data_IF_024693296613
#
_entry.id   IF_024693296613
#
_cell.length_a   1.000
_cell.length_b   1.000
_cell.length_c   1.000
_cell.angle_alpha   90.00
_cell.angle_beta   90.00
_cell.angle_gamma   90.00
#
_symmetry.space_group_name_H-M   'P 1'
#
loop_
_entity.id
_entity.type
_entity.pdbx_description
1 polymer ?
#
# COMPACT_ATOMS: atom_id res chain seq x y z
N UNK A 1 7.11 -4.96 24.18
CA UNK A 1 6.90 -3.80 23.77
C UNK A 1 7.10 -3.39 22.13
N UNK A 2 6.08 -2.59 21.87
CA UNK A 2 6.22 -2.00 20.60
C UNK A 2 7.45 -2.31 19.73
N UNK A 3 7.52 -2.94 18.13
CA UNK A 3 8.58 -3.09 17.63
C UNK A 3 8.64 -1.92 17.01
N UNK A 4 9.80 -1.18 16.72
CA UNK A 4 10.14 -0.20 15.42
C UNK A 4 10.53 -0.79 14.35
N UNK A 5 9.93 -0.61 13.34
CA UNK A 5 11.37 -0.93 12.08
C UNK A 5 12.30 -0.35 11.71
N UNK A 6 13.60 -0.64 11.26
CA UNK A 6 14.80 -0.04 11.66
C UNK A 6 14.73 0.87 10.33
N UNK A 7 14.21 0.66 9.13
CA UNK A 7 14.13 0.88 7.70
C UNK A 7 13.46 2.25 7.66
N UNK A 8 12.48 2.40 8.43
CA UNK A 8 10.94 3.44 8.30
C UNK A 8 10.45 4.07 9.43
N UNK A 9 11.14 3.76 10.77
CA UNK A 9 11.10 3.90 12.13
C UNK A 9 9.33 3.99 12.45
N UNK A 10 8.71 2.58 11.40
CA UNK A 10 7.09 2.91 11.63
C UNK A 10 7.14 1.70 12.90
N UNK A 11 6.19 1.88 14.12
CA UNK A 11 5.72 0.82 15.26
C UNK A 11 4.47 0.03 14.83
N UNK A 12 4.74 -0.79 15.06
CA UNK A 12 3.61 -2.38 14.94
C UNK A 12 3.50 -2.79 16.56
N UNK A 13 2.49 -3.38 16.61
CA UNK A 13 2.47 -4.17 17.88
C UNK A 13 3.61 -5.50 17.74
N UNK A 14 3.48 -6.16 18.57
CA UNK A 14 4.93 -7.19 18.47
C UNK A 14 4.93 -8.41 18.29
N UNK A 15 3.94 -8.84 16.98
CA UNK A 15 3.65 -10.46 16.71
C UNK A 15 4.39 -10.43 14.93
N UNK A 16 3.71 -11.68 14.81
CA UNK A 16 4.81 -12.51 13.73
C UNK A 16 4.71 -11.81 12.27
N UNK A 17 4.80 -10.58 12.40
CA UNK A 17 4.69 -9.72 11.13
C UNK A 17 6.04 -9.91 9.88
N UNK A 18 5.93 -10.62 9.13
CA UNK A 18 7.18 -11.03 8.49
C UNK A 18 8.10 -9.43 7.68
N UNK A 19 7.45 -8.80 7.66
CA UNK A 19 7.76 -7.51 6.86
C UNK A 19 6.70 -6.32 7.50
N UNK A 20 7.42 -4.85 7.57
CA UNK A 20 7.05 -3.65 7.63
C UNK A 20 5.67 -3.40 7.00
N UNK A 21 4.05 -3.27 7.45
CA UNK A 21 3.26 -2.64 6.59
C UNK A 21 3.83 -1.24 5.66
N UNK A 22 4.42 -0.33 6.35
CA UNK A 22 4.76 0.49 6.24
C UNK A 22 5.60 0.85 4.86
N UNK A 23 6.70 0.32 4.84
CA UNK A 23 7.81 -0.16 3.62
C UNK A 23 7.78 -1.30 3.34
N UNK A 24 7.49 -2.55 4.14
CA UNK A 24 7.71 -3.77 2.92
C UNK A 24 9.06 -4.23 3.48
N UNK A 25 10.05 -3.73 3.96
CA UNK A 25 10.88 -4.10 4.97
C UNK A 25 10.80 -5.55 5.84
N UNK A 26 11.94 -6.21 5.95
CA UNK A 26 11.53 -7.26 6.97
C UNK A 26 12.06 -6.25 8.60
N UNK A 27 11.59 -6.85 9.58
CA UNK A 27 12.23 -6.41 10.97
C UNK A 27 13.37 -7.25 11.16
N UNK A 28 14.22 -6.84 11.70
CA UNK A 28 15.61 -7.36 12.39
C UNK A 28 15.35 -7.75 13.02
N UNK A 29 15.59 -9.36 13.47
CA UNK A 29 15.41 -10.25 14.38
C UNK A 29 16.43 -9.28 15.63
N UNK A 30 16.17 -9.70 16.87
CA UNK A 30 16.32 -9.28 18.17
C UNK A 30 17.77 -9.59 17.94
N UNK A 31 18.87 -8.52 18.26
CA UNK A 31 19.94 -9.17 18.39
C UNK A 31 20.31 -10.19 19.97
N UNK A 32 20.69 -11.16 19.83
CA UNK A 32 21.18 -11.93 20.93
C UNK A 32 21.59 -10.94 21.85
N UNK A 33 21.59 -10.56 22.70
CA UNK A 33 22.73 -9.77 23.63
C UNK A 33 23.69 -10.68 24.57
N UNK A 34 24.45 -11.16 24.73
CA UNK A 34 25.06 -11.26 25.27
C UNK A 34 25.00 -13.19 25.52
N UNK A 35 25.84 -13.82 25.18
CA UNK A 35 26.42 -14.79 26.33
C UNK A 35 27.71 -15.09 25.76
N UNK A 36 28.85 -15.77 26.81
CA UNK A 36 30.57 -15.84 26.60
C UNK A 36 30.59 -16.94 25.91
N UNK A 37 31.21 -17.21 25.85
CA UNK A 37 31.80 -18.67 24.90
C UNK A 37 32.67 -19.61 25.81
N UNK A 38 31.59 -20.62 26.34
CA UNK A 38 31.87 -21.92 27.13
C UNK A 38 31.44 -23.32 26.02
N UNK A 39 32.34 -24.28 25.84
CA UNK A 39 32.75 -25.38 25.82
C UNK A 39 31.63 -26.60 26.09
N UNK A 40 31.71 -27.23 25.12
CA UNK A 40 30.46 -28.57 25.08
C UNK A 40 30.46 -29.44 26.20
N UNK A 41 29.11 -29.84 26.38
CA UNK A 41 28.60 -30.78 26.79
C UNK A 41 27.47 -31.32 25.45
N UNK A 42 27.34 -32.36 25.25
CA UNK A 42 26.62 -33.04 24.63
C UNK A 42 25.30 -33.40 25.16
N UNK A 43 23.98 -32.89 25.12
CA UNK A 43 22.81 -33.44 25.77
C UNK A 43 21.97 -33.32 24.15
N UNK A 44 21.56 -34.70 23.66
CA UNK A 44 20.86 -34.68 22.69
C UNK A 44 18.95 -33.97 23.02
N UNK A 45 18.90 -32.81 22.47
CA UNK A 45 17.70 -32.29 22.40
C UNK A 45 16.92 -32.57 21.09
N UNK A 46 15.96 -33.85 20.86
CA UNK A 46 15.45 -33.84 19.52
C UNK A 46 14.15 -32.43 19.86
N UNK A 47 15.03 -31.68 18.72
CA UNK A 47 13.86 -30.94 18.57
C UNK A 47 13.57 -30.99 16.96
N UNK A 48 11.98 -31.46 16.68
CA UNK A 48 11.26 -31.34 15.55
C UNK A 48 11.27 -30.19 14.48
N UNK A 49 12.48 -30.33 13.88
CA UNK A 49 12.32 -29.27 12.89
C UNK A 49 11.00 -29.29 11.58
N UNK A 50 9.94 -28.04 12.94
CA UNK A 50 9.00 -27.63 11.52
C UNK A 50 9.59 -27.13 10.06
N UNK A 51 9.64 -27.76 9.11
CA UNK A 51 9.68 -27.39 8.18
C UNK A 51 8.79 -25.99 7.38
N UNK A 52 9.23 -24.79 7.77
CA UNK A 52 8.50 -23.65 7.46
C UNK A 52 8.17 -23.67 5.86
N UNK A 53 7.00 -24.54 5.80
CA UNK A 53 6.98 -24.42 4.02
C UNK A 53 5.95 -22.88 4.01
N UNK A 54 6.03 -21.66 3.26
CA UNK A 54 5.43 -20.89 3.38
C UNK A 54 3.74 -21.41 3.28
N UNK A 55 2.85 -20.60 4.26
CA UNK A 55 1.46 -21.04 4.06
C UNK A 55 1.24 -20.13 2.67
N UNK A 56 0.27 -21.03 1.87
CA UNK A 56 -0.22 -20.59 0.34
C UNK A 56 -1.16 -19.89 1.10
N UNK A 57 -1.74 -18.55 0.40
CA UNK A 57 -3.12 -17.73 0.82
C UNK A 57 -3.85 -17.34 -0.38
N UNK A 58 -4.95 -18.26 -0.96
CA UNK A 58 -5.60 -18.37 -1.59
C UNK A 58 -6.20 -16.97 -2.30
N UNK A 59 -6.35 -16.02 -0.93
CA UNK A 59 -7.09 -14.62 -1.83
C UNK A 59 -5.79 -13.84 -2.44
N UNK A 60 -4.49 -13.91 -1.91
CA UNK A 60 -3.39 -13.58 -2.53
C UNK A 60 -3.18 -13.85 -3.60
N UNK A 61 -3.73 -15.05 -3.79
CA UNK A 61 -3.61 -15.75 -5.29
C UNK A 61 -4.31 -15.24 -6.29
N UNK A 62 -5.49 -14.89 -6.07
CA UNK A 62 -6.97 -14.59 -6.24
C UNK A 62 -6.73 -13.04 -7.09
N UNK A 63 -5.92 -12.51 -5.84
CA UNK A 63 -5.62 -11.04 -6.19
C UNK A 63 -4.60 -11.17 -7.54
N UNK A 64 -3.66 -11.65 -7.28
CA UNK A 64 -2.67 -12.04 -8.03
C UNK A 64 -2.93 -12.60 -9.59
N UNK A 65 -3.97 -13.12 -9.72
CA UNK A 65 -4.34 -13.67 -11.36
C UNK A 65 -4.94 -12.70 -11.36
N UNK A 66 -6.00 -11.88 -10.63
CA UNK A 66 -6.60 -10.51 -11.21
C UNK A 66 -5.66 -9.48 -11.80
N UNK A 67 -4.46 -9.44 -10.96
CA UNK A 67 -3.75 -8.76 -11.35
C UNK A 67 -2.39 -8.95 -12.75
N UNK A 68 -2.49 -10.25 -13.19
CA UNK A 68 -1.57 -10.76 -14.43
C UNK A 68 -2.83 -10.77 -15.87
N UNK A 69 -4.33 -10.63 -15.38
CA UNK A 69 -5.47 -10.02 -16.25
C UNK A 69 -4.88 -8.83 -16.87
N UNK A 70 -4.42 -8.04 -16.11
CA UNK A 70 -4.18 -6.36 -16.36
C UNK A 70 -3.16 -6.68 -17.55
N UNK A 71 -2.05 -7.61 -17.32
CA UNK A 71 -1.48 -7.35 -18.46
C UNK A 71 -0.13 -6.58 -18.46
N UNK A 72 0.01 -5.93 -17.02
CA UNK A 72 1.23 -5.22 -16.71
C UNK A 72 2.91 -5.48 -16.57
N UNK A 73 3.84 -5.45 -17.31
CA UNK A 73 4.69 -5.70 -17.46
C UNK A 73 5.34 -6.09 -15.87
N UNK A 74 6.06 -6.87 -15.73
CA UNK A 74 6.63 -7.85 -14.52
C UNK A 74 7.73 -7.24 -13.99
N UNK A 75 8.39 -6.10 -14.74
CA UNK A 75 9.90 -5.59 -14.42
C UNK A 75 9.45 -4.33 -13.54
N UNK A 76 8.27 -3.99 -13.51
CA UNK A 76 7.28 -2.53 -12.85
C UNK A 76 7.32 -3.42 -10.82
N UNK A 77 6.97 -4.47 -10.87
CA UNK A 77 6.72 -4.82 -9.58
C UNK A 77 8.12 -5.64 -8.87
N UNK A 78 8.10 -5.91 -7.46
CA UNK A 78 9.32 -6.40 -6.41
C UNK A 78 8.10 -7.47 -5.54
N UNK A 79 8.25 -8.32 -5.59
CA UNK A 79 7.44 -9.31 -5.05
C UNK A 79 7.85 -9.31 -3.43
N UNK A 80 9.20 -9.01 -3.05
CA UNK A 80 9.22 -8.88 -1.53
C UNK A 80 8.51 -8.42 -1.21
N UNK A 81 8.26 -6.94 -1.50
CA UNK A 81 7.22 -6.12 -0.74
C UNK A 81 5.79 -6.65 -1.07
N UNK A 82 5.22 -7.84 -1.18
CA UNK A 82 4.12 -7.90 -1.54
C UNK A 82 3.63 -8.23 -0.37
N UNK A 83 2.48 -7.99 0.28
CA UNK A 83 1.40 -8.19 1.50
C UNK A 83 0.34 -8.72 1.33
N UNK A 84 -0.68 -9.33 2.11
CA UNK A 84 -1.43 -9.65 2.08
C UNK A 84 -2.43 -9.38 3.34
N UNK A 85 -3.73 -8.85 3.39
CA UNK A 85 -4.22 -8.28 4.62
C UNK A 85 -5.35 -8.84 4.74
N UNK A 86 -5.67 -10.06 4.30
CA UNK A 86 -6.92 -10.80 4.35
C UNK A 86 -6.63 -11.06 5.88
N UNK A 87 -8.15 -11.37 6.67
CA UNK A 87 -8.73 -11.99 7.55
C UNK A 87 -7.31 -13.15 8.28
N UNK A 88 -7.13 -14.19 7.07
CA UNK A 88 -5.96 -15.44 7.37
C UNK A 88 -4.15 -14.42 7.69
N UNK A 89 -4.22 -13.68 6.71
CA UNK A 89 -2.96 -12.87 6.92
C UNK A 89 -2.54 -11.69 7.89
N UNK A 90 -3.90 -11.21 8.04
CA UNK A 90 -3.53 -10.05 8.86
C UNK A 90 -4.74 -10.02 9.74
N UNK A 91 -4.08 -10.54 10.95
CA UNK A 91 -5.07 -11.09 12.37
C UNK A 91 -6.33 -9.96 12.42
N UNK A 92 -7.42 -10.54 13.37
CA UNK A 92 -7.95 -9.30 13.57
C UNK A 92 -7.63 -8.89 14.65
N UNK A 93 -6.30 -9.49 15.53
CA UNK A 93 -6.50 -9.12 16.92
C UNK A 93 -4.89 -8.35 16.32
N UNK A 94 -4.09 -7.84 15.46
CA UNK A 94 -3.68 -6.59 15.46
C UNK A 94 -3.82 -5.45 15.08
N UNK A 95 -3.55 -4.33 14.63
CA UNK A 95 -3.31 -2.90 14.86
C UNK A 95 -4.14 -2.92 13.35
N UNK A 96 -5.37 -1.83 13.54
CA UNK A 96 -6.11 -0.88 12.39
C UNK A 96 -5.23 -0.08 12.10
N UNK A 97 -4.19 0.52 12.89
CA UNK A 97 -3.27 1.61 12.66
C UNK A 97 -1.75 1.46 12.57
N UNK A 98 -0.93 2.01 11.86
CA UNK A 98 0.34 2.38 11.88
C UNK A 98 0.92 3.26 12.05
N UNK A 99 1.86 4.21 13.11
CA UNK A 99 2.19 5.14 13.10
C UNK A 99 3.63 5.05 12.12
N UNK A 100 3.82 6.19 11.16
CA UNK A 100 4.99 5.97 10.34
C UNK A 100 5.49 7.48 9.87
N UNK A 101 6.20 8.50 10.09
CA UNK A 101 7.21 9.11 9.56
C UNK A 101 6.29 10.41 10.64
N UNK A 102 6.00 10.49 11.17
CA UNK A 102 4.75 11.25 12.60
C UNK A 102 3.33 11.06 12.39
N UNK A 103 2.89 10.60 11.19
CA UNK A 103 2.04 10.31 10.85
C UNK A 103 1.06 9.00 10.82
N UNK A 104 0.01 8.70 11.57
CA UNK A 104 -0.83 7.88 11.51
C UNK A 104 -1.74 7.27 10.02
N UNK A 105 -1.66 6.17 10.01
CA UNK A 105 -2.39 5.55 8.36
C UNK A 105 -3.22 4.46 8.81
N UNK A 106 -4.18 3.63 8.28
CA UNK A 106 -5.36 3.04 8.34
C UNK A 106 -4.58 1.53 7.87
N UNK A 107 -4.61 0.58 8.05
CA UNK A 107 -4.27 -0.43 7.67
C UNK A 107 -5.26 -1.01 6.55
N UNK A 108 -4.91 -1.63 5.34
CA UNK A 108 -5.97 -1.55 4.25
C UNK A 108 -6.48 -2.90 4.27
N UNK A 109 -7.05 -3.72 5.83
CA UNK A 109 -7.50 -4.76 6.08
C UNK A 109 -8.89 -4.85 4.81
N UNK A 110 -8.61 -6.54 4.20
CA UNK A 110 -9.16 -7.20 3.10
C UNK A 110 -8.71 -6.83 1.90
N UNK A 111 -7.19 -5.95 1.69
CA UNK A 111 -6.57 -6.14 0.50
C UNK A 111 -5.15 -6.82 0.60
N UNK A 112 -4.53 -6.91 -0.45
CA UNK A 112 -3.55 -7.25 -1.00
C UNK A 112 -2.60 -6.32 -1.88
N UNK A 113 -1.56 -5.86 -1.40
CA UNK A 113 -0.56 -5.11 -1.80
C UNK A 113 0.21 -6.07 -2.68
N UNK A 114 0.61 -5.99 -3.85
CA UNK A 114 1.86 -5.99 -4.81
C UNK A 114 2.83 -5.19 -4.66
N UNK A 115 4.02 -5.21 -4.54
CA UNK A 115 5.20 -4.31 -4.39
C UNK A 115 5.28 -3.83 -5.69
N UNK A 116 5.64 -2.32 -5.52
CA UNK A 116 6.45 -1.81 -6.58
C UNK A 116 7.77 -1.65 -7.27
N UNK A 117 8.14 -1.64 -8.04
CA UNK A 117 9.96 -1.29 -7.93
C UNK A 117 9.54 0.29 -7.91
N UNK A 118 10.58 1.00 -7.59
CA UNK A 118 10.67 2.32 -6.72
C UNK A 118 12.49 2.76 -7.33
N UNK A 119 12.72 3.66 -7.51
CA UNK A 119 13.99 4.42 -7.91
C UNK A 119 14.89 4.53 -6.32
N UNK A 120 15.44 3.70 -6.00
CA UNK A 120 16.68 3.11 -4.80
C UNK A 120 16.99 4.44 -4.72
N UNK A 121 18.09 4.46 -5.54
CA UNK A 121 19.11 5.85 -5.00
C UNK A 121 18.15 7.16 -4.51
N UNK A 122 17.23 7.03 -4.97
CA UNK A 122 16.48 8.33 -5.09
C UNK A 122 15.34 8.67 -3.60
N UNK A 123 15.09 6.74 -3.24
CA UNK A 123 14.18 6.79 -1.63
C UNK A 123 15.01 6.91 -0.60
N UNK A 124 16.73 6.51 -0.92
CA UNK A 124 17.57 6.70 0.01
C UNK A 124 18.11 8.13 0.38
N UNK A 125 18.16 9.32 -0.80
CA UNK A 125 18.86 10.38 -0.77
C UNK A 125 17.59 11.19 -0.06
N UNK A 126 16.10 11.01 -0.73
CA UNK A 126 15.32 11.99 0.07
C UNK A 126 14.99 11.51 1.31
N UNK A 127 15.62 9.91 1.85
CA UNK A 127 14.92 9.27 3.18
C UNK A 127 13.38 9.46 2.93
N UNK A 128 13.12 8.72 2.07
CA UNK A 128 11.66 8.64 1.70
C UNK A 128 10.91 7.84 2.68
N UNK A 129 11.56 6.67 2.99
CA UNK A 129 11.19 5.66 3.45
C UNK A 129 11.36 6.04 5.20
N UNK A 130 11.57 6.61 5.73
CA UNK A 130 11.74 7.26 6.85
C UNK A 130 10.87 8.16 7.42
N UNK A 131 10.90 9.23 6.28
CA UNK A 131 10.02 10.58 6.15
C UNK A 131 8.87 11.23 5.91
N UNK A 132 8.82 10.55 4.61
CA UNK A 132 7.08 10.43 4.07
C UNK A 132 6.33 9.81 4.30
N UNK A 133 5.41 10.24 4.61
CA UNK A 133 3.91 9.61 5.22
C UNK A 133 3.46 8.82 4.57
N UNK A 134 2.61 7.78 5.01
CA UNK A 134 2.17 6.91 3.83
C UNK A 134 0.79 7.19 4.03
N UNK A 135 -0.07 7.41 2.58
CA UNK A 135 -1.10 7.63 1.80
C UNK A 135 -1.49 6.80 0.78
N UNK A 136 -3.19 6.61 0.67
CA UNK A 136 -3.65 6.23 -0.34
C UNK A 136 -3.95 6.89 -1.64
N UNK A 137 -3.99 6.41 -3.03
CA UNK A 137 -4.44 6.92 -4.24
C UNK A 137 -5.65 5.93 -4.96
N UNK A 138 -7.13 6.56 -4.68
CA UNK A 138 -8.08 5.94 -5.16
C UNK A 138 -8.05 6.27 -7.11
N UNK A 139 -7.58 4.72 -7.92
CA UNK A 139 -8.11 5.49 -9.18
C UNK A 139 -8.37 4.15 -9.97
N UNK A 140 -8.23 4.20 -11.62
CA UNK A 140 -8.57 3.11 -12.19
C UNK A 140 -7.60 2.58 -12.72
N UNK A 141 -7.52 0.97 -13.42
CA UNK A 141 -5.99 0.70 -13.40
C UNK A 141 -5.40 0.84 -14.34
N UNK A 142 -5.53 1.36 -15.70
CA UNK A 142 -5.18 2.43 -16.44
C UNK A 142 -4.37 3.16 -15.92
N UNK A 143 -4.99 4.39 -15.20
CA UNK A 143 -4.53 5.64 -14.58
C UNK A 143 -3.42 5.22 -13.52
N UNK A 144 -3.51 4.27 -12.90
CA UNK A 144 -2.86 3.62 -12.31
C UNK A 144 -1.51 2.77 -12.63
N UNK A 145 -1.73 2.33 -14.01
CA UNK A 145 -0.52 1.64 -14.79
C UNK A 145 0.14 2.87 -15.31
N UNK A 146 -0.12 3.88 -15.91
CA UNK A 146 0.04 4.74 -16.55
C UNK A 146 0.91 6.06 -15.29
N UNK A 147 0.59 5.81 -13.94
CA UNK A 147 1.43 6.72 -12.81
C UNK A 147 2.76 5.91 -12.24
N UNK A 148 2.40 4.65 -12.65
CA UNK A 148 3.68 3.53 -11.64
C UNK A 148 4.69 3.28 -13.38
N UNK A 149 4.49 3.12 -14.64
CA UNK A 149 5.12 3.29 -15.55
C UNK A 149 5.81 4.61 -15.68
N UNK A 150 4.71 5.82 -15.59
CA UNK A 150 6.19 6.76 -15.91
C UNK A 150 6.73 7.53 -14.45
N UNK A 151 6.81 6.89 -13.06
CA UNK A 151 7.14 7.24 -11.99
C UNK A 151 6.46 8.58 -11.25
N UNK A 152 5.13 8.95 -11.35
CA UNK A 152 5.05 10.45 -11.34
C UNK A 152 3.67 10.21 -11.69
N UNK A 153 2.99 11.30 -10.90
CA UNK A 153 1.39 11.52 -10.80
C UNK A 153 1.46 12.60 -11.96
N UNK A 154 1.06 12.22 -13.10
CA UNK A 154 0.49 12.85 -14.21
C UNK A 154 -0.29 13.91 -14.15
N UNK A 155 -0.50 15.10 -14.62
CA UNK A 155 -1.60 15.81 -14.50
C UNK A 155 -2.00 16.48 -16.13
N UNK A 156 -3.13 16.78 -16.26
CA UNK A 156 -3.53 17.32 -17.00
C UNK A 156 -2.56 18.46 -18.00
N UNK A 157 -2.03 18.05 -19.30
CA UNK A 157 -0.82 19.15 -19.65
C UNK A 157 0.32 18.29 -19.86
N UNK A 158 0.65 17.08 -19.06
CA UNK A 158 2.09 16.52 -18.78
C UNK A 158 1.66 15.13 -20.29
N UNK A 159 3.21 15.47 -20.54
CA UNK A 159 3.09 14.29 -21.63
C UNK A 159 3.37 12.90 -21.34
N UNK A 160 3.31 11.94 -21.72
CA UNK A 160 3.11 10.73 -21.68
C UNK A 160 4.70 10.33 -22.48
N UNK A 161 4.94 8.71 -21.95
CA UNK A 161 6.30 8.66 -22.78
C UNK A 161 6.24 8.21 -23.96
N UNK A 162 5.22 8.16 -24.78
CA UNK A 162 4.54 7.94 -25.99
C UNK A 162 4.84 9.26 -26.80
N UNK A 163 5.04 10.52 -25.88
CA UNK A 163 4.74 11.66 -26.53
C UNK A 163 3.27 12.42 -26.08
N UNK A 164 2.41 11.68 -26.19
CA UNK A 164 0.43 12.17 -25.86
C UNK A 164 0.56 12.87 -25.26
N UNK A 165 -0.12 13.96 -24.59
CA UNK A 165 -0.18 14.92 -23.94
C UNK A 165 -1.59 14.47 -23.23
N UNK A 166 -1.42 14.66 -21.97
CA UNK A 166 -2.55 14.32 -20.94
C UNK A 166 -3.80 15.25 -21.07
N UNK A 167 -5.16 14.49 -21.92
CA UNK A 167 -6.26 15.48 -21.94
C UNK A 167 -6.97 15.99 -20.21
N UNK A 168 -7.16 17.48 -20.42
CA UNK A 168 -8.06 18.03 -19.40
C UNK A 168 -9.81 16.84 -19.59
N UNK A 169 -9.51 16.10 -18.22
CA UNK A 169 -11.15 15.07 -18.47
C UNK A 169 -12.13 16.03 -18.29
N UNK A 170 -13.48 16.10 -18.85
CA UNK A 170 -14.77 16.66 -18.98
C UNK A 170 -15.14 16.65 -17.34
N UNK A 171 -15.04 18.06 -17.52
CA UNK A 171 -15.96 18.53 -15.70
C UNK A 171 -14.05 18.51 -14.50
N UNK A 172 -12.95 18.59 -15.43
CA UNK A 172 -11.91 19.07 -14.27
C UNK A 172 -12.05 20.61 -14.43
N UNK A 173 -11.92 21.53 -13.45
CA UNK A 173 -11.71 23.30 -13.38
C UNK A 173 -10.12 23.32 -13.80
N UNK A 174 -10.22 24.12 -14.86
CA UNK A 174 -8.79 24.82 -15.33
C UNK A 174 -7.71 25.25 -14.20
N UNK A 175 -6.63 24.87 -13.85
CA UNK A 175 -6.12 25.23 -12.81
C UNK A 175 -6.21 24.46 -11.26
N UNK A 176 -6.91 23.56 -11.19
CA UNK A 176 -6.84 22.22 -10.19
C UNK A 176 -6.60 21.21 -10.28
N UNK A 177 -5.53 21.48 -10.87
CA UNK A 177 -4.86 19.61 -11.13
C UNK A 177 -3.90 19.42 -9.86
N UNK A 178 -4.60 18.62 -8.71
CA UNK A 178 -4.66 18.25 -7.35
C UNK A 178 -3.81 16.99 -7.78
N UNK A 179 -3.16 16.43 -6.73
CA UNK A 179 -2.64 15.11 -6.49
C UNK A 179 -4.14 14.98 -5.08
N UNK A 180 -4.77 14.14 -5.03
CA UNK A 180 -5.61 13.98 -3.84
C UNK A 180 -5.04 12.58 -3.48
N UNK A 181 -5.29 12.13 -2.35
CA UNK A 181 -4.63 11.15 -1.52
C UNK A 181 -5.14 10.93 0.14
N UNK A 182 -5.35 9.88 0.73
CA UNK A 182 -5.64 9.95 1.85
C UNK A 182 -4.73 9.13 2.99
N UNK A 183 -5.06 9.31 4.38
CA UNK A 183 -4.37 8.07 5.26
C UNK A 183 -5.30 6.75 5.79
N UNK A 184 -6.23 6.59 5.04
CA UNK A 184 -7.54 5.80 4.82
C UNK A 184 -7.70 5.07 3.77
N UNK A 185 -7.21 3.85 3.11
CA UNK A 185 -8.02 3.30 2.10
C UNK A 185 -9.73 3.23 2.36
N UNK A 186 -10.39 3.61 3.26
CA UNK A 186 -11.82 3.74 3.18
C UNK A 186 -12.32 4.85 2.08
N UNK A 187 -11.35 6.08 2.20
CA UNK A 187 -11.74 6.86 1.23
C UNK A 187 -11.38 6.76 0.14
N UNK A 188 -9.86 6.15 0.15
CA UNK A 188 -9.52 6.10 -1.07
C UNK A 188 -10.29 5.17 -2.18
N UNK A 189 -10.87 4.07 -1.84
CA UNK A 189 -11.90 3.12 -1.98
C UNK A 189 -13.63 3.14 -2.71
N UNK A 190 -13.89 4.64 -2.21
CA UNK A 190 -15.14 5.17 -2.47
C UNK A 190 -15.33 5.16 -3.91
N UNK A 191 -16.36 4.78 -4.42
CA UNK A 191 -16.55 4.34 -5.98
C UNK A 191 -15.95 5.98 -6.60
N UNK A 192 -16.74 7.17 -6.26
CA UNK A 192 -15.93 8.45 -6.38
C UNK A 192 -14.70 8.21 -7.04
N UNK A 193 -13.78 7.54 -6.30
CA UNK A 193 -11.92 7.48 -7.05
C UNK A 193 -11.96 6.18 -7.04
N UNK A 194 -12.53 5.30 -7.07
CA UNK A 194 -11.88 3.75 -7.49
C UNK A 194 -13.46 3.22 -7.61
N UNK A 195 -13.10 3.37 -9.06
CA UNK A 195 -14.90 2.20 -9.41
C UNK A 195 -14.18 1.03 -9.86
N UNK A 196 -15.29 0.19 -9.59
CA UNK A 196 -14.83 -1.32 -9.47
C UNK A 196 -14.93 -1.74 -10.63
N UNK A 197 -13.82 -2.63 -11.39
CA UNK A 197 -13.22 -3.67 -12.83
C UNK A 197 -14.54 -4.87 -12.52
N UNK A 198 -15.24 -5.47 -13.28
CA UNK A 198 -16.08 -6.64 -13.21
C UNK A 198 -14.30 -7.41 -13.78
N UNK A 199 -14.15 -9.02 -13.06
CA UNK A 199 -13.08 -10.17 -13.34
C UNK A 199 -13.97 -11.18 -12.52
N UNK A 200 -13.65 -11.94 -14.03
CA UNK A 200 -13.63 -13.68 -14.09
C UNK A 200 -12.69 -14.18 -13.75
N UNK A 201 -12.37 -15.04 -12.43
CA UNK A 201 -11.32 -15.93 -12.15
C UNK A 201 -11.32 -17.04 -12.72
N UNK A 202 -10.48 -17.40 -13.48
CA UNK A 202 -10.70 -18.81 -13.85
C UNK A 202 -10.07 -20.00 -13.35
N UNK A 203 -9.48 -19.31 -11.96
CA UNK A 203 -8.84 -20.86 -10.76
C UNK A 203 -10.42 -20.65 -9.73
N UNK A 204 -11.54 -19.96 -9.75
CA UNK A 204 -12.65 -19.93 -8.83
C UNK A 204 -14.01 -19.91 -9.94
N UNK A 205 -13.81 -20.27 -11.16
CA UNK A 205 -14.97 -19.73 -12.10
C UNK A 205 -16.01 -18.95 -11.76
N UNK A 206 -15.83 -17.55 -10.73
CA UNK A 206 -16.70 -16.63 -10.12
C UNK A 206 -16.82 -15.30 -10.72
N UNK A 207 -17.62 -14.56 -10.30
CA UNK A 207 -16.95 -12.72 -10.82
C UNK A 207 -16.84 -12.29 -10.07
N UNK A 208 -16.01 -11.02 -9.66
CA UNK A 208 -15.93 -10.26 -8.97
C UNK A 208 -15.81 -8.96 -9.15
N UNK A 209 -15.93 -8.15 -8.19
CA UNK A 209 -15.58 -6.64 -8.06
C UNK A 209 -14.26 -6.31 -7.80
N UNK A 210 -13.29 -5.76 -8.70
CA UNK A 210 -12.23 -5.38 -8.22
C UNK A 210 -12.02 -4.25 -8.31
N UNK A 211 -11.57 -3.47 -7.25
CA UNK A 211 -11.00 -2.45 -6.87
C UNK A 211 -9.37 -2.18 -6.57
N UNK A 212 -8.87 -1.23 -7.16
CA UNK A 212 -7.66 -0.82 -7.46
C UNK A 212 -7.18 0.68 -6.49
N UNK A 213 -6.39 0.27 -5.41
CA UNK A 213 -5.62 1.75 -5.04
C UNK A 213 -4.20 1.82 -4.94
N UNK A 214 -3.77 2.91 -4.92
CA UNK A 214 -1.94 2.85 -4.88
C UNK A 214 -1.94 3.45 -3.21
N UNK A 215 -0.95 2.42 -3.34
CA UNK A 215 -0.14 3.15 -1.69
C UNK A 215 1.11 3.58 -2.05
N UNK A 216 1.13 4.95 -1.37
CA UNK A 216 1.74 6.26 -1.62
C UNK A 216 2.94 6.51 -0.32
N UNK A 217 4.08 6.67 -0.69
CA UNK A 217 4.69 8.02 -0.13
C UNK A 217 4.37 9.19 -0.62
N UNK A 218 4.34 10.04 0.98
CA UNK A 218 4.02 11.60 0.62
C UNK A 218 5.16 12.69 1.38
N UNK A 219 5.36 13.75 0.71
CA UNK A 219 6.36 14.21 1.13
C UNK A 219 5.70 15.42 2.06
N UNK A 220 6.19 15.05 3.70
CA UNK A 220 5.74 16.20 4.65
C UNK A 220 6.48 17.80 4.28
N UNK A 221 5.45 18.42 3.97
CA UNK A 221 5.19 20.10 4.02
C UNK A 221 4.67 20.30 2.65
N UNK A 222 4.51 19.07 1.50
CA UNK A 222 4.49 19.46 0.60
C UNK A 222 2.86 19.61 0.00
N UNK A 223 1.89 19.65 1.05
CA UNK A 223 0.25 18.78 1.01
C UNK A 223 -0.27 19.59 1.92
N UNK A 224 -1.56 20.11 1.55
CA UNK A 224 -2.58 20.33 2.70
C UNK A 224 -3.68 19.24 2.91
N UNK A 225 -3.83 19.21 4.42
CA UNK A 225 -5.10 18.60 5.02
C UNK A 225 -6.05 19.02 4.58
N UNK A 226 -7.63 18.53 4.14
CA UNK A 226 -9.16 19.21 4.05
C UNK A 226 -10.08 18.10 4.25
N UNK A 227 -11.29 18.64 4.53
CA UNK A 227 -12.60 17.49 4.49
C UNK A 227 -12.90 16.91 3.54
N UNK A 228 -13.29 16.11 3.47
CA UNK A 228 -13.91 14.90 2.53
C UNK A 228 -14.70 15.78 1.43
N UNK A 229 -15.01 15.71 0.17
CA UNK A 229 -15.11 15.91 -0.53
C UNK A 229 -16.28 15.14 -1.63
N UNK A 230 -16.63 14.33 -1.27
CA UNK A 230 -17.53 13.07 -1.20
C UNK A 230 -19.18 13.64 -0.85
N UNK A 231 -19.73 14.09 -0.37
CA UNK A 231 -20.66 14.56 0.72
C UNK A 231 -21.39 13.68 1.29
N UNK A 232 -20.06 12.83 2.17
CA UNK A 232 -20.55 11.86 3.20
C UNK A 232 -21.36 12.82 4.30
N UNK A 233 -21.73 13.60 4.47
CA UNK A 233 -22.77 14.50 5.27
C UNK A 233 -22.22 14.22 6.56
N UNK A 234 -23.37 13.36 7.71
CA UNK A 234 -22.93 13.06 8.97
C UNK A 234 -22.31 11.51 8.66
N UNK A 235 -22.34 10.96 7.96
CA UNK A 235 -21.96 9.40 8.02
C UNK A 235 -20.21 9.68 7.71
N UNK A 236 -19.73 9.06 9.46
CA UNK A 236 -18.20 8.82 9.05
C UNK A 236 -17.50 7.67 7.78
N UNK A 237 -16.93 8.34 7.01
CA UNK A 237 -16.01 7.41 6.20
C UNK A 237 -15.07 6.33 6.68
N UNK A 238 -14.13 7.10 7.76
CA UNK A 238 -13.72 5.91 8.41
C UNK A 238 -13.55 5.85 9.91
N UNK A 239 -14.23 5.00 10.76
CA UNK A 239 -14.16 4.76 12.29
C UNK A 239 -12.73 5.06 12.53
N UNK A 240 -11.37 5.40 12.14
CA UNK A 240 -10.35 5.69 12.58
C UNK A 240 -9.95 7.19 12.46
N UNK A 241 -10.34 7.57 11.20
CA UNK A 241 -9.83 9.20 10.56
C UNK A 241 -10.94 9.68 10.56
N UNK A 242 -10.62 11.09 11.11
CA UNK A 242 -12.06 12.12 11.07
C UNK A 242 -12.43 12.32 9.50
N UNK A 243 -13.74 12.67 9.83
CA UNK A 243 -13.89 13.32 7.69
C UNK A 243 -13.21 14.57 7.20
N UNK A 244 -13.27 15.53 8.50
CA UNK A 244 -12.16 16.93 8.72
C UNK A 244 -10.61 16.41 8.09
N UNK A 245 -10.62 15.37 7.89
CA UNK A 245 -8.75 15.58 7.97
C UNK A 245 -8.47 14.61 6.91
N UNK A 246 -9.56 13.80 6.18
CA UNK A 246 -9.68 12.32 5.22
C UNK A 246 -9.11 12.48 3.98
N UNK A 247 -9.25 14.23 3.52
CA UNK A 247 -8.52 14.16 2.47
C UNK A 247 -6.82 15.03 2.19
N UNK A 248 -6.05 14.63 1.62
CA UNK A 248 -5.12 15.08 1.43
C UNK A 248 -4.57 15.37 -0.33
N UNK A 249 -4.63 16.79 -0.07
CA UNK A 249 -4.10 17.65 -2.05
C UNK A 249 -2.58 17.94 -1.72
N UNK A 250 -2.27 18.17 -2.99
CA UNK A 250 -1.01 18.48 -3.17
C UNK A 250 -0.83 18.96 -5.03
N UNK A 251 0.18 20.26 -5.00
CA UNK A 251 0.34 20.61 -6.71
C UNK A 251 1.44 20.54 -6.91
N UNK A 252 2.32 19.88 -5.57
CA UNK A 252 4.03 19.61 -5.43
C UNK A 252 4.71 18.89 -6.43
N UNK A 253 5.21 18.77 -7.56
CA UNK A 253 5.56 17.59 -7.96
C UNK A 253 6.65 16.49 -7.22
N UNK A 254 6.92 15.57 -7.46
CA UNK A 254 7.39 14.80 -7.27
C UNK A 254 7.33 14.14 -6.18
N UNK A 255 6.27 15.10 -5.18
CA UNK A 255 5.95 14.93 -3.89
C UNK A 255 5.19 13.69 -3.10
N UNK A 256 4.62 12.87 -4.34
CA UNK A 256 3.70 11.39 -4.02
C UNK A 256 4.60 10.29 -4.72
N UNK A 257 5.24 9.29 -3.86
CA UNK A 257 5.68 8.25 -4.57
C UNK A 257 4.99 6.89 -4.41
N UNK A 258 4.20 6.39 -5.69
CA UNK A 258 3.68 5.24 -5.49
C UNK A 258 4.66 3.96 -5.33
N UNK A 259 4.37 3.19 -4.06
CA UNK A 259 4.92 1.55 -3.89
C UNK A 259 4.41 0.76 -3.93
N UNK A 260 2.79 0.71 -4.02
CA UNK A 260 2.23 -0.42 -3.74
C UNK A 260 1.13 -0.10 -4.73
N UNK A 261 0.98 -1.87 -5.06
CA UNK A 261 -0.96 -1.70 -5.44
C UNK A 261 -1.43 -2.32 -4.96
N UNK A 262 -2.75 -1.69 -4.49
CA UNK A 262 -3.80 -2.32 -3.26
C UNK A 262 -4.81 -2.96 -3.81
N UNK A 263 -5.44 -3.90 -3.99
CA UNK A 263 -6.48 -4.67 -5.02
C UNK A 263 -7.02 -5.45 -3.67
N UNK A 264 -8.66 -4.89 -3.92
CA UNK A 264 -9.72 -6.31 -2.97
C UNK A 264 -10.37 -6.85 -4.27
N UNK A 265 -10.86 -8.02 -4.27
CA UNK A 265 -11.74 -8.61 -4.68
C UNK A 265 -12.87 -8.67 -3.89
N UNK A 266 -14.52 -8.59 -4.38
CA UNK A 266 -15.62 -9.01 -3.93
C UNK A 266 -16.19 -9.52 -4.58
N UNK A 267 -16.95 -10.91 -4.48
CA UNK A 267 -17.38 -11.74 -4.84
C UNK A 267 -19.04 -10.87 -5.30
N UNK A 268 -19.42 -11.44 -6.67
CA UNK A 268 -20.91 -10.70 -6.85
C UNK A 268 -21.69 -11.78 -6.38
N UNK A 269 -22.65 -11.02 -6.19
CA UNK A 269 -23.90 -11.99 -5.56
C UNK A 269 -24.32 -12.59 -7.19
#
# INVERSE_FOLDING_TARGET
MPRRCIACGATTPPFNIQCCPSCGQEFRKPANDSAPPNNKTHVKNNHSGHSKQPRVCPYKNLCAEYLRSLEWDRSLFDRRFNHCYCSDCYLESWSDTVEAAGSVYVIPRGWCRFGLQVDKVRTEVDHIWRNWIVTYHGTTPEAAQSIVVHRQFLIPGDKRLDGEKIAICPGHIEGQNHIYTSPTIAYSAHPCYCRPQLFRSQTTNKIYKAHIVLQCRQQPGSFKVQPETIGAGHQRICSIIPNDEVEIYTTVRASVLPYGILIQLEETS
#
